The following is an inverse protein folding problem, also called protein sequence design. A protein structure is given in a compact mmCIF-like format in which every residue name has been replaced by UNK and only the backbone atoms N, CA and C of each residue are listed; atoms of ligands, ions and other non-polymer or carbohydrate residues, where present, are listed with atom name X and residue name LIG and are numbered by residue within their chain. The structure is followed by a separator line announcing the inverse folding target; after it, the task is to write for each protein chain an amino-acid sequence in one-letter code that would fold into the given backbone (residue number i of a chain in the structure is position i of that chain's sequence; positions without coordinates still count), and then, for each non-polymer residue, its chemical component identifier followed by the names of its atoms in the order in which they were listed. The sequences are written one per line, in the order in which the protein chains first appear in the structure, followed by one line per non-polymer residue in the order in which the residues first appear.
data_IF_503903766440
#
_entry.id   IF_503903766440
#
_cell.length_a   1.000
_cell.length_b   1.000
_cell.length_c   1.000
_cell.angle_alpha   90.00
_cell.angle_beta   90.00
_cell.angle_gamma   90.00
#
_symmetry.space_group_name_H-M   'P 1'
#
loop_
_entity.id
_entity.type
_entity.pdbx_description
1 polymer ?
#
# COMPACT_ATOMS: atom_id res chain seq x y z
N UNK A 1 -47.12 -25.04 10.60
CA UNK A 1 -47.36 -24.15 11.84
C UNK A 1 -48.62 -23.89 11.90
N UNK A 2 -48.72 -23.77 13.16
CA UNK A 2 -50.16 -22.97 13.91
C UNK A 2 -50.15 -21.80 13.57
N UNK A 3 -51.48 -21.51 13.74
CA UNK A 3 -51.85 -19.75 13.16
C UNK A 3 -51.55 -19.10 14.54
N UNK A 4 -51.01 -19.10 15.61
CA UNK A 4 -49.99 -18.51 16.69
C UNK A 4 -48.88 -18.44 16.69
N UNK A 5 -47.89 -19.65 15.60
CA UNK A 5 -46.59 -19.21 15.15
C UNK A 5 -46.40 -18.29 14.11
N UNK A 6 -46.99 -18.49 13.04
CA UNK A 6 -47.42 -17.05 12.02
C UNK A 6 -47.39 -15.99 12.78
N UNK A 7 -48.73 -15.79 13.92
CA UNK A 7 -48.53 -13.91 14.88
C UNK A 7 -47.71 -13.69 15.18
N UNK A 8 -46.92 -14.95 15.60
CA UNK A 8 -45.91 -14.88 16.51
C UNK A 8 -44.65 -14.28 15.45
N UNK A 9 -44.43 -15.02 14.46
CA UNK A 9 -43.39 -14.35 13.74
C UNK A 9 -43.63 -13.10 12.73
N UNK A 10 -44.59 -12.88 12.23
CA UNK A 10 -45.30 -11.57 11.95
C UNK A 10 -45.26 -10.47 12.86
N UNK A 11 -45.61 -10.79 14.36
CA UNK A 11 -45.08 -9.88 15.34
C UNK A 11 -43.93 -9.58 15.44
N UNK A 12 -42.66 -10.31 15.63
CA UNK A 12 -41.42 -10.07 15.52
C UNK A 12 -40.68 -9.67 14.41
N UNK A 13 -40.89 -9.67 13.40
CA UNK A 13 -40.94 -9.17 12.22
C UNK A 13 -41.02 -7.90 11.92
N UNK A 14 -41.93 -7.61 12.28
CA UNK A 14 -42.41 -5.83 12.39
C UNK A 14 -42.23 -5.26 13.80
N UNK A 15 -42.00 -5.79 14.59
CA UNK A 15 -41.35 -4.93 15.88
C UNK A 15 -40.06 -5.17 16.54
N UNK A 16 -39.64 -6.14 15.89
CA UNK A 16 -38.08 -6.05 15.81
C UNK A 16 -37.08 -6.61 14.78
N UNK A 17 -37.30 -5.79 13.68
CA UNK A 17 -36.60 -6.19 12.14
C UNK A 17 -35.23 -6.28 12.27
N UNK A 18 -34.88 -6.34 12.87
CA UNK A 18 -32.90 -6.61 13.42
C UNK A 18 -32.98 -7.86 14.18
N UNK A 19 -33.57 -8.55 15.07
CA UNK A 19 -33.91 -9.77 15.50
C UNK A 19 -34.36 -10.83 14.21
N UNK A 20 -35.06 -10.09 13.67
CA UNK A 20 -36.08 -10.99 12.53
C UNK A 20 -35.02 -10.79 11.15
N UNK A 21 -34.48 -10.77 11.23
CA UNK A 21 -32.95 -10.73 10.13
C UNK A 21 -32.24 -11.40 10.79
N UNK A 22 -31.43 -11.43 11.95
CA UNK A 22 -30.63 -11.98 12.13
C UNK A 22 -31.54 -13.77 12.58
N UNK A 23 -32.04 -13.72 13.01
CA UNK A 23 -33.00 -15.40 13.27
C UNK A 23 -33.47 -16.28 11.69
N UNK A 24 -33.56 -15.34 10.62
CA UNK A 24 -33.79 -15.56 9.32
C UNK A 24 -32.11 -15.86 8.90
N UNK A 25 -31.47 -15.13 9.08
CA UNK A 25 -29.49 -15.26 8.43
C UNK A 25 -29.36 -16.79 9.22
N UNK A 26 -29.77 -17.09 10.94
CA UNK A 26 -29.75 -18.22 11.22
C UNK A 26 -30.39 -19.43 10.95
N UNK A 27 -31.55 -19.05 10.11
CA UNK A 27 -32.19 -20.37 9.72
C UNK A 27 -31.86 -20.33 7.76
N UNK A 28 -30.75 -19.53 7.74
CA UNK A 28 -30.84 -19.34 6.08
C UNK A 28 -31.14 -19.02 5.25
N UNK A 29 -32.61 -18.28 5.78
CA UNK A 29 -33.54 -17.76 4.85
C UNK A 29 -33.36 -15.99 4.97
N UNK A 30 -32.25 -15.79 5.34
CA UNK A 30 -31.59 -14.04 5.28
C UNK A 30 -30.59 -13.93 3.66
N UNK A 31 -30.80 -12.66 3.81
CA UNK A 31 -29.24 -12.48 2.95
C UNK A 31 -28.49 -12.63 3.87
N UNK A 32 -27.36 -13.48 2.67
CA UNK A 32 -25.48 -14.10 3.29
C UNK A 32 -25.07 -12.56 4.03
N UNK A 33 -24.31 -13.02 5.04
CA UNK A 33 -23.48 -11.42 5.42
C UNK A 33 -22.45 -11.39 4.44
N UNK A 34 -22.59 -9.93 4.19
CA UNK A 34 -21.73 -9.49 2.97
C UNK A 34 -19.95 -9.03 3.91
N UNK A 35 -19.26 -9.79 3.83
CA UNK A 35 -17.91 -9.26 4.41
C UNK A 35 -17.22 -8.61 3.01
N UNK A 36 -16.63 -7.45 3.51
CA UNK A 36 -15.92 -6.97 2.16
C UNK A 36 -14.53 -6.75 2.52
N UNK A 37 -13.79 -6.75 1.32
CA UNK A 37 -12.49 -6.57 1.36
C UNK A 37 -11.58 -6.19 2.44
N UNK A 38 -10.51 -7.03 3.17
CA UNK A 38 -10.30 -6.57 4.33
C UNK A 38 -9.07 -5.15 3.86
N UNK A 39 -8.39 -5.34 2.23
CA UNK A 39 -7.85 -4.33 1.76
C UNK A 39 -7.76 -4.80 0.18
N UNK A 40 -7.60 -3.54 -0.26
CA UNK A 40 -6.71 -3.82 -1.74
C UNK A 40 -5.30 -4.40 -2.01
N UNK A 41 -5.69 -5.77 -2.29
CA UNK A 41 -4.55 -6.84 -2.52
C UNK A 41 -3.73 -6.44 -3.97
N UNK A 42 -2.56 -5.72 -3.42
CA UNK A 42 -1.37 -5.58 -5.47
C UNK A 42 -0.75 -7.16 -5.18
N UNK A 43 -0.61 -7.24 -6.24
CA UNK A 43 0.20 -9.35 -6.20
C UNK A 43 1.52 -8.86 -5.59
N UNK A 44 1.97 -7.84 -6.30
CA UNK A 44 3.55 -7.50 -5.97
C UNK A 44 3.88 -5.98 -5.62
N UNK A 45 4.77 -5.17 -4.93
CA UNK A 45 5.16 -3.85 -4.59
C UNK A 45 5.47 -3.38 -6.04
N UNK A 46 6.21 -4.17 -6.86
CA UNK A 46 6.59 -3.45 -8.09
C UNK A 46 5.83 -3.34 -9.04
N UNK A 47 4.38 -3.49 -9.32
CA UNK A 47 3.71 -3.62 -10.35
C UNK A 47 3.04 -1.62 -10.21
N UNK A 48 2.88 -1.90 -12.01
CA UNK A 48 2.53 -0.22 -12.04
C UNK A 48 1.01 -0.05 -11.62
N UNK A 49 0.91 1.46 -11.46
CA UNK A 49 -0.61 1.49 -11.08
C UNK A 49 -1.73 1.16 -11.48
N UNK A 50 -2.53 0.78 -10.52
CA UNK A 50 -3.61 -0.55 -11.31
C UNK A 50 -4.20 0.90 -12.19
N UNK A 51 -5.23 0.68 -13.35
CA UNK A 51 -5.51 0.96 -13.97
C UNK A 51 -7.11 1.22 -13.28
N UNK A 52 -7.53 0.28 -12.71
CA UNK A 52 -8.73 0.35 -11.75
C UNK A 52 -8.89 -0.86 -10.74
N UNK A 53 -9.77 -0.89 -9.82
CA UNK A 53 -9.92 -1.73 -8.82
C UNK A 53 -11.08 -2.29 -8.68
N UNK A 54 -11.42 -3.63 -9.38
CA UNK A 54 -12.64 -4.45 -9.71
C UNK A 54 -12.88 -5.16 -8.17
N UNK A 55 -13.49 -4.91 -7.84
CA UNK A 55 -14.74 -5.63 -6.61
C UNK A 55 -15.62 -7.06 -6.86
N UNK A 56 -15.14 -7.89 -6.45
CA UNK A 56 -15.82 -9.28 -6.54
C UNK A 56 -16.38 -9.84 -5.69
N UNK A 57 -17.84 -10.39 -5.38
CA UNK A 57 -18.67 -10.74 -4.53
C UNK A 57 -18.80 -12.41 -4.23
N UNK A 58 -18.38 -13.47 -3.64
CA UNK A 58 -18.63 -14.56 -3.87
C UNK A 58 -19.48 -14.86 -2.43
N UNK A 59 -20.49 -15.92 -2.63
CA UNK A 59 -21.03 -16.46 -2.16
C UNK A 59 -20.39 -18.06 -1.98
N UNK A 60 -20.30 -18.57 -0.61
CA UNK A 60 -19.22 -19.37 -0.10
C UNK A 60 -19.96 -20.06 1.14
N UNK A 61 -20.00 -21.63 0.74
CA UNK A 61 -20.54 -22.35 1.93
C UNK A 61 -19.26 -22.36 2.99
N UNK A 62 -19.31 -22.80 4.17
CA UNK A 62 -18.74 -23.17 5.26
C UNK A 62 -17.57 -24.22 4.96
N UNK A 63 -17.99 -24.61 4.27
CA UNK A 63 -16.59 -25.79 3.81
C UNK A 63 -15.95 -25.23 2.64
N UNK A 64 -16.32 -24.62 1.32
CA UNK A 64 -15.36 -23.39 0.23
C UNK A 64 -14.46 -22.69 1.62
N UNK A 65 -15.10 -21.97 2.37
CA UNK A 65 -13.88 -21.29 3.34
C UNK A 65 -13.11 -21.95 4.37
N UNK A 66 -13.35 -23.02 4.50
CA UNK A 66 -12.29 -24.28 5.09
C UNK A 66 -11.54 -24.62 3.71
N UNK A 67 -11.79 -25.04 2.75
CA UNK A 67 -10.83 -25.58 1.95
C UNK A 67 -10.02 -24.10 1.15
N UNK A 68 -10.27 -23.15 1.20
CA UNK A 68 -9.47 -21.38 0.99
C UNK A 68 -8.70 -21.21 1.88
N UNK A 69 -9.09 -21.42 3.70
CA UNK A 69 -8.44 -21.53 4.42
C UNK A 69 -6.98 -22.45 4.41
N UNK A 70 -7.36 -23.55 4.34
CA UNK A 70 -6.29 -24.74 3.93
C UNK A 70 -5.84 -24.78 2.89
N UNK A 71 -5.58 -24.47 1.73
CA UNK A 71 -4.91 -23.90 0.63
C UNK A 71 -3.85 -22.95 1.00
N UNK A 72 -4.35 -21.91 1.96
CA UNK A 72 -3.62 -21.01 2.32
C UNK A 72 -2.43 -21.54 3.26
N UNK A 73 -3.23 -21.61 4.21
CA UNK A 73 -1.95 -22.76 5.23
C UNK A 73 -1.11 -23.34 4.98
N UNK A 74 -1.68 -24.22 3.83
CA UNK A 74 -0.47 -25.17 3.46
C UNK A 74 0.45 -24.40 2.46
N UNK A 75 0.26 -23.21 1.92
CA UNK A 75 1.26 -21.91 1.22
C UNK A 75 2.39 -21.94 1.84
N UNK A 76 2.23 -20.79 3.04
CA UNK A 76 2.66 -20.26 3.75
C UNK A 76 3.55 -20.61 4.87
N UNK A 77 3.94 -21.79 4.79
CA UNK A 77 5.05 -22.66 6.23
C UNK A 77 4.20 -21.84 7.31
N UNK A 78 4.27 -22.96 8.43
CA UNK A 78 3.18 -23.77 9.27
C UNK A 78 3.25 -23.07 10.28
N UNK A 79 4.37 -22.57 11.07
CA UNK A 79 4.50 -21.66 12.60
C UNK A 79 3.72 -21.06 12.94
N UNK A 80 2.51 -20.92 12.76
CA UNK A 80 0.88 -20.35 13.15
C UNK A 80 0.51 -21.42 13.76
N UNK A 81 0.18 -22.09 14.64
CA UNK A 81 -1.43 -22.11 15.61
C UNK A 81 -2.32 -21.48 15.03
N UNK A 82 -3.72 -22.61 14.28
CA UNK A 82 -4.96 -22.50 13.38
C UNK A 82 -5.67 -21.47 14.77
N UNK A 83 -5.73 -21.93 16.19
CA UNK A 83 -6.22 -21.66 17.53
C UNK A 83 -5.95 -20.20 17.25
N UNK A 84 -4.66 -19.47 16.98
CA UNK A 84 -4.41 -18.37 17.75
C UNK A 84 -4.30 -17.09 16.48
N UNK A 85 -5.47 -17.75 15.57
CA UNK A 85 -5.70 -16.73 14.42
C UNK A 85 -6.90 -15.75 14.77
N UNK A 86 -7.06 -14.77 14.77
CA UNK A 86 -8.59 -13.42 14.90
C UNK A 86 -9.26 -14.28 13.45
N UNK A 87 -10.45 -13.56 13.96
CA UNK A 87 -11.65 -13.20 12.87
C UNK A 87 -10.86 -12.34 11.52
N UNK A 88 -11.09 -11.36 12.07
CA UNK A 88 -9.69 -10.88 10.73
C UNK A 88 -8.90 -11.19 9.85
N UNK A 89 -7.90 -12.19 10.33
CA UNK A 89 -6.65 -12.76 10.06
C UNK A 89 -7.50 -13.96 9.00
N UNK A 90 -8.09 -14.81 9.85
CA UNK A 90 -8.79 -15.40 9.02
C UNK A 90 -9.26 -15.06 7.80
N UNK A 91 -10.54 -14.28 7.73
CA UNK A 91 -11.05 -13.19 6.76
C UNK A 91 -9.96 -12.62 5.76
N UNK A 92 -8.90 -12.40 5.73
CA UNK A 92 -8.06 -12.21 5.42
C UNK A 92 -6.98 -13.05 4.34
N UNK A 93 -7.30 -14.54 5.35
CA UNK A 93 -5.99 -15.48 4.28
C UNK A 93 -7.42 -16.27 3.79
N UNK A 94 -8.49 -16.25 3.38
CA UNK A 94 -9.95 -16.36 2.71
C UNK A 94 -9.32 -15.44 1.24
N UNK A 95 -9.65 -14.17 2.07
CA UNK A 95 -9.66 -13.31 0.57
C UNK A 95 -8.24 -13.42 0.02
N UNK A 96 -7.09 -13.47 0.42
CA UNK A 96 -5.87 -14.05 -0.13
C UNK A 96 -5.83 -15.11 -1.36
N UNK A 97 -6.35 -15.91 -0.55
CA UNK A 97 -6.20 -17.29 -1.10
C UNK A 97 -7.03 -17.17 -2.75
N UNK A 98 -8.34 -16.59 -2.72
CA UNK A 98 -9.38 -16.05 -3.76
C UNK A 98 -8.74 -15.28 -4.42
N UNK A 99 -7.99 -14.38 -4.00
CA UNK A 99 -6.99 -13.16 -4.87
C UNK A 99 -6.19 -14.36 -5.59
N UNK A 100 -5.37 -14.72 -5.12
CA UNK A 100 -4.38 -16.18 -5.88
C UNK A 100 -4.96 -16.84 -6.59
N UNK A 101 -5.71 -17.70 -6.34
CA UNK A 101 -6.25 -18.33 -7.54
C UNK A 101 -7.23 -18.01 -8.72
N UNK A 102 -7.80 -16.46 -8.02
CA UNK A 102 -7.97 -15.91 -9.37
C UNK A 102 -7.21 -15.17 -10.54
N UNK A 103 -6.12 -14.93 -9.71
CA UNK A 103 -5.11 -14.45 -10.14
C UNK A 103 -3.90 -15.68 -11.36
N UNK A 104 -3.86 -16.57 -10.51
CA UNK A 104 -2.75 -18.02 -11.42
C UNK A 104 -3.64 -18.03 -12.66
N UNK A 105 -5.26 -18.23 -12.75
CA UNK A 105 -6.21 -18.65 -13.53
C UNK A 105 -6.09 -16.82 -14.56
N UNK A 106 -5.82 -16.70 -14.42
CA UNK A 106 -6.03 -14.86 -15.21
C UNK A 106 -4.05 -14.98 -15.89
N UNK A 107 -3.38 -15.26 -15.34
CA UNK A 107 -2.19 -15.05 -15.99
C UNK A 107 -2.32 -16.48 -16.98
N UNK A 108 -2.45 -17.69 -16.18
CA UNK A 108 -2.65 -19.00 -17.73
C UNK A 108 -3.49 -18.36 -18.49
N UNK A 109 -4.59 -17.46 -18.79
CA UNK A 109 -5.63 -16.94 -19.59
C UNK A 109 -4.59 -16.39 -20.28
N UNK A 110 -3.86 -14.97 -19.89
CA UNK A 110 -3.56 -13.78 -20.31
C UNK A 110 -2.24 -14.63 -21.43
N UNK A 111 -1.22 -15.51 -20.89
CA UNK A 111 -0.34 -16.29 -21.47
C UNK A 111 -1.12 -16.88 -22.72
N UNK A 112 -1.99 -17.21 -22.70
CA UNK A 112 -2.97 -18.26 -23.81
C UNK A 112 -3.19 -17.09 -24.74
N UNK A 113 -3.73 -16.11 -23.98
CA UNK A 113 -4.09 -15.15 -25.30
C UNK A 113 -3.06 -14.09 -26.13
N UNK A 114 -2.08 -14.11 -25.16
CA UNK A 114 -1.16 -13.31 -25.50
C UNK A 114 -0.33 -13.60 -27.05
N UNK A 115 -0.12 -14.73 -27.10
CA UNK A 115 0.39 -15.35 -28.24
C UNK A 115 -0.40 -14.83 -29.63
N UNK A 116 -1.63 -14.69 -29.27
CA UNK A 116 -2.96 -14.61 -30.55
C UNK A 116 -2.85 -13.37 -30.39
N UNK A 117 -2.79 -12.37 -29.56
CA UNK A 117 -2.68 -10.86 -29.96
C UNK A 117 -1.31 -10.78 -30.82
N UNK A 118 -0.25 -11.35 -30.05
CA UNK A 118 1.18 -10.91 -30.50
C UNK A 118 1.10 -11.07 -32.23
N UNK A 119 0.31 -12.15 -32.90
CA UNK A 119 0.41 -12.66 -33.53
C UNK A 119 -1.09 -12.30 -34.74
N UNK A 120 -1.86 -11.29 -34.62
CA UNK A 120 -2.46 -10.56 -35.06
C UNK A 120 -3.55 -10.81 -35.68
N UNK A 121 -4.24 -12.18 -34.99
CA UNK A 121 -5.48 -12.84 -35.10
C UNK A 121 -6.50 -11.81 -34.65
N UNK A 122 -7.79 -12.00 -35.73
CA UNK A 122 -8.33 -11.20 -35.19
C UNK A 122 -8.61 -9.52 -35.05
N UNK A 123 -7.61 -8.86 -36.18
CA UNK A 123 -7.23 -7.48 -35.55
C UNK A 123 -8.41 -6.66 -35.49
N UNK A 124 -9.68 -6.51 -35.91
CA UNK A 124 -11.12 -5.79 -35.66
C UNK A 124 -11.54 -6.36 -34.75
N UNK A 125 -11.36 -7.42 -34.43
CA UNK A 125 -12.49 -7.62 -32.79
C UNK A 125 -11.15 -7.25 -31.90
N UNK A 126 -10.03 -7.49 -31.88
CA UNK A 126 -9.39 -6.72 -30.45
C UNK A 126 -9.33 -5.36 -30.67
N UNK A 127 -9.49 -4.45 -31.53
CA UNK A 127 -9.74 -3.46 -31.51
C UNK A 127 -11.54 -2.76 -30.70
N UNK A 128 -12.18 -3.76 -31.20
CA UNK A 128 -13.45 -3.74 -31.00
C UNK A 128 -13.40 -3.62 -29.07
N UNK A 129 -12.83 -4.81 -28.91
CA UNK A 129 -13.05 -5.26 -27.25
C UNK A 129 -12.06 -4.26 -26.59
N UNK A 130 -10.92 -3.50 -27.08
CA UNK A 130 -10.37 -2.23 -27.06
C UNK A 130 -11.00 -1.17 -26.87
N UNK A 131 -11.97 -0.77 -27.33
CA UNK A 131 -12.68 0.13 -27.26
C UNK A 131 -14.19 -0.07 -26.45
N UNK A 132 -14.73 -1.69 -25.97
CA UNK A 132 -15.47 -1.75 -25.28
C UNK A 132 -14.74 -1.36 -23.92
N UNK A 133 -13.51 -2.17 -23.33
CA UNK A 133 -12.75 -1.89 -22.01
C UNK A 133 -12.60 -0.55 -22.27
N UNK A 134 -12.02 0.47 -23.14
CA UNK A 134 -11.77 1.64 -22.69
C UNK A 134 -13.20 2.88 -22.49
N UNK A 135 -13.90 2.52 -22.48
CA UNK A 135 -15.37 2.53 -22.41
C UNK A 135 -16.28 2.30 -20.99
N UNK A 136 -15.80 0.83 -20.75
CA UNK A 136 -16.45 0.22 -19.43
C UNK A 136 -14.97 1.09 -18.22
N UNK A 137 -13.78 1.17 -18.85
CA UNK A 137 -13.22 1.33 -17.96
C UNK A 137 -11.93 2.58 -18.53
N UNK A 138 -12.73 3.92 -18.28
CA UNK A 138 -12.14 4.98 -18.45
C UNK A 138 -11.32 5.37 -18.11
N UNK A 139 -9.98 5.64 -18.70
CA UNK A 139 -8.62 6.43 -17.50
C UNK A 139 -9.09 7.18 -16.85
N UNK A 140 -8.82 6.56 -15.27
CA UNK A 140 -8.59 8.19 -14.74
C UNK A 140 -8.17 9.42 -15.24
N UNK A 141 -9.31 10.06 -15.25
CA UNK A 141 -8.43 11.52 -15.81
C UNK A 141 -7.35 11.61 -14.90
N UNK A 142 -5.97 11.72 -15.38
CA UNK A 142 -4.56 12.24 -14.85
C UNK A 142 -5.39 13.35 -13.90
N UNK A 143 -4.79 13.42 -12.78
CA UNK A 143 -5.10 14.35 -11.96
C UNK A 143 -4.83 15.64 -12.62
N UNK A 144 -5.41 16.84 -12.47
CA UNK A 144 -4.78 18.29 -13.02
C UNK A 144 -3.69 18.37 -12.34
N UNK A 145 -2.41 19.36 -13.22
CA UNK A 145 -1.28 19.25 -12.47
C UNK A 145 -1.68 20.07 -10.86
N UNK A 146 -1.50 19.73 -10.06
CA UNK A 146 -1.17 20.78 -8.60
C UNK A 146 -0.23 21.79 -9.33
N UNK A 147 -1.37 23.18 -8.82
CA UNK A 147 -0.24 24.42 -9.29
C UNK A 147 1.27 24.29 -7.67
N UNK A 148 1.58 25.02 -8.42
CA UNK A 148 2.97 24.88 -7.70
C UNK A 148 3.28 26.43 -6.81
N UNK A 149 4.38 25.83 -6.04
CA UNK A 149 4.90 27.20 -4.87
C UNK A 149 5.65 28.13 -5.82
N UNK A 150 5.25 29.30 -5.35
CA UNK A 150 5.84 30.41 -5.85
C UNK A 150 6.54 31.14 -4.69
N UNK A 151 7.44 30.99 -4.17
CA UNK A 151 8.07 30.90 -2.73
C UNK A 151 8.05 32.33 -2.61
N UNK A 152 8.19 33.23 -1.53
CA UNK A 152 8.66 34.83 -1.36
C UNK A 152 9.51 34.70 0.06
N UNK A 153 10.79 34.62 0.05
CA UNK A 153 11.87 34.78 1.22
C UNK A 153 12.57 35.86 1.71
N UNK A 154 12.07 36.33 2.60
CA UNK A 154 12.35 37.46 3.43
C UNK A 154 12.51 37.41 4.62
N UNK A 155 13.85 38.17 5.27
CA UNK A 155 14.48 38.30 6.70
C UNK A 155 14.54 36.75 7.21
N UNK A 156 14.73 35.60 6.88
CA UNK A 156 14.79 34.38 7.21
C UNK A 156 13.13 33.46 7.23
N UNK A 157 12.66 34.43 6.60
CA UNK A 157 11.28 33.90 7.04
C UNK A 157 10.77 33.41 5.19
N UNK A 158 9.41 32.37 5.09
CA UNK A 158 9.26 31.88 3.48
C UNK A 158 7.57 32.47 3.77
N UNK A 159 6.82 32.80 2.67
CA UNK A 159 5.99 32.81 2.33
C UNK A 159 5.35 31.80 1.38
N UNK A 160 4.28 30.81 1.91
CA UNK A 160 4.07 30.09 1.35
C UNK A 160 2.74 29.82 0.83
N UNK A 161 2.29 29.41 -0.37
CA UNK A 161 0.57 28.83 -0.55
C UNK A 161 0.15 27.25 0.48
N UNK A 162 -1.30 27.98 0.90
CA UNK A 162 -1.64 26.08 0.96
C UNK A 162 -2.79 26.30 0.29
N UNK A 163 -3.98 25.18 0.64
CA UNK A 163 -5.20 24.55 0.18
C UNK A 163 -5.87 24.77 1.16
N UNK A 164 -5.68 24.98 2.10
CA UNK A 164 -6.75 25.11 3.54
C UNK A 164 -6.34 26.30 4.38
N UNK A 165 -4.92 27.11 4.11
CA UNK A 165 -4.88 28.28 5.03
C UNK A 165 -4.69 29.48 3.99
N UNK A 166 -4.54 29.61 2.96
CA UNK A 166 -4.02 30.68 1.98
C UNK A 166 -2.69 30.70 1.97
N UNK A 167 -2.37 32.10 1.99
CA UNK A 167 -1.03 32.49 2.15
C UNK A 167 -0.26 32.20 3.77
N UNK A 168 0.93 31.53 4.10
CA UNK A 168 1.26 31.12 5.51
C UNK A 168 2.48 31.59 5.36
N UNK A 169 3.25 32.82 6.22
CA UNK A 169 4.43 32.39 6.85
C UNK A 169 5.38 31.96 8.09
N UNK A 170 6.11 31.50 7.32
CA UNK A 170 6.53 30.21 8.06
C UNK A 170 8.62 30.74 8.54
N UNK A 171 9.05 30.19 9.72
CA UNK A 171 10.56 30.43 10.11
C UNK A 171 11.34 29.72 8.51
N UNK A 172 12.06 30.13 8.00
CA UNK A 172 12.50 29.71 7.04
C UNK A 172 14.59 29.43 7.21
N UNK A 173 14.67 28.37 7.72
CA UNK A 173 16.07 27.58 8.47
C UNK A 173 17.08 28.21 6.94
N UNK A 174 18.32 28.27 7.90
CA UNK A 174 18.96 28.73 6.91
C UNK A 174 19.82 27.60 5.53
N UNK A 175 19.61 26.04 6.45
CA UNK A 175 20.21 25.47 5.88
C UNK A 175 18.98 24.37 5.29
N UNK A 176 17.46 24.97 4.80
CA UNK A 176 16.86 24.79 3.47
C UNK A 176 17.06 24.55 2.57
N UNK A 177 16.36 24.28 1.57
CA UNK A 177 17.30 23.61 -0.01
C UNK A 177 15.91 24.82 -0.79
N UNK A 178 14.74 25.23 -0.43
CA UNK A 178 13.67 25.84 -0.73
C UNK A 178 12.26 25.27 -0.81
N UNK A 179 11.81 26.12 -1.14
CA UNK A 179 10.64 25.35 -1.36
C UNK A 179 9.88 25.20 -3.08
N UNK A 180 10.94 26.17 -3.84
CA UNK A 180 10.65 26.56 -5.26
C UNK A 180 10.08 24.97 -5.94
N UNK A 181 8.82 25.28 -6.69
CA UNK A 181 8.33 23.87 -8.23
C UNK A 181 7.49 23.15 -6.82
N UNK A 182 7.50 22.86 -5.77
CA UNK A 182 6.67 21.83 -4.92
C UNK A 182 5.36 22.41 -4.97
N UNK A 183 4.68 21.16 -5.17
CA UNK A 183 2.93 21.31 -5.03
C UNK A 183 2.41 22.26 -3.69
N UNK A 184 1.39 22.90 -3.90
CA UNK A 184 0.56 23.94 -3.10
C UNK A 184 -0.17 22.30 -2.26
N UNK A 185 0.24 22.33 -0.88
CA UNK A 185 -0.23 20.93 -0.55
C UNK A 185 -1.10 21.73 0.91
N UNK A 186 -1.18 20.91 2.09
CA UNK A 186 -2.21 20.95 3.04
C UNK A 186 -1.23 21.71 3.83
N UNK A 187 -1.76 23.10 4.98
CA UNK A 187 -0.30 23.80 5.89
C UNK A 187 0.47 22.46 6.56
N UNK A 188 -0.29 21.59 6.84
CA UNK A 188 0.26 20.29 7.39
C UNK A 188 1.53 19.76 7.05
N UNK A 189 1.62 19.99 5.68
CA UNK A 189 2.38 19.10 4.90
C UNK A 189 3.58 20.19 4.83
N UNK A 190 3.67 20.84 5.25
CA UNK A 190 5.04 22.34 5.12
C UNK A 190 6.39 21.13 5.90
N UNK A 191 7.08 21.11 5.33
CA UNK A 191 8.63 20.62 5.35
C UNK A 191 9.73 20.93 5.05
N UNK A 192 10.32 21.65 5.66
CA UNK A 192 11.82 21.95 5.61
C UNK A 192 12.93 21.39 5.20
N UNK A 193 12.88 21.07 4.20
CA UNK A 193 14.38 20.00 3.61
C UNK A 193 15.14 20.67 3.08
N UNK A 194 16.34 19.83 4.00
CA UNK A 194 17.85 20.31 3.71
C UNK A 194 18.45 19.28 2.08
N UNK A 195 19.31 19.86 1.67
CA UNK A 195 20.13 19.25 0.24
C UNK A 195 20.22 17.77 0.62
N UNK A 196 19.86 16.53 0.14
CA UNK A 196 20.22 15.00 -0.25
C UNK A 196 21.63 15.19 -0.19
N UNK A 197 21.86 13.64 0.72
CA UNK A 197 23.31 13.32 0.32
C UNK A 197 23.36 11.39 0.38
N UNK A 198 23.68 11.10 -0.13
CA UNK A 198 23.48 9.49 -0.77
C UNK A 198 24.88 9.24 -0.88
N UNK A 199 25.16 7.09 -0.21
CA UNK A 199 26.35 7.11 -0.40
C UNK A 199 26.05 6.25 -1.91
N UNK A 200 27.32 6.55 -2.53
CA UNK A 200 27.05 5.91 -4.32
C UNK A 200 28.14 4.35 -4.38
N UNK A 201 27.73 3.52 -5.41
CA UNK A 201 28.75 2.23 -5.30
C UNK A 201 27.88 2.02 -6.96
N UNK A 202 29.14 1.97 -7.84
CA UNK A 202 28.77 1.92 -9.12
C UNK A 202 27.61 2.15 -9.65
N UNK A 203 27.37 3.64 -9.83
CA UNK A 203 25.93 4.23 -9.76
C UNK A 203 25.06 3.77 -8.98
N UNK A 204 24.83 2.71 -8.29
CA UNK A 204 23.75 2.85 -7.19
C UNK A 204 24.03 3.80 -6.00
N UNK A 205 23.04 4.18 -5.96
CA UNK A 205 22.53 5.62 -4.43
C UNK A 205 22.26 4.04 -3.21
N UNK A 206 22.63 4.33 -2.29
CA UNK A 206 21.89 4.11 -1.12
C UNK A 206 21.89 4.74 0.08
N UNK A 207 21.11 4.76 1.09
CA UNK A 207 21.12 5.45 2.23
C UNK A 207 21.01 6.76 2.16
N UNK A 208 19.95 7.33 1.12
CA UNK A 208 19.66 9.08 0.89
C UNK A 208 19.08 9.52 2.02
N UNK A 209 19.45 10.97 2.72
CA UNK A 209 19.25 11.38 3.47
C UNK A 209 19.41 12.53 3.70
N UNK A 210 19.02 13.55 4.63
CA UNK A 210 18.26 14.98 4.28
C UNK A 210 17.82 15.51 5.75
N UNK A 211 18.41 16.74 5.89
CA UNK A 211 18.01 17.33 7.61
C UNK A 211 16.29 17.45 6.69
N UNK A 212 15.08 17.59 7.85
CA UNK A 212 13.63 17.58 7.35
C UNK A 212 13.15 18.11 9.17
N UNK A 213 12.37 19.03 8.98
CA UNK A 213 11.85 19.55 9.97
C UNK A 213 10.14 20.07 9.49
N UNK A 214 9.38 19.53 9.98
CA UNK A 214 8.09 19.70 9.46
C UNK A 214 7.24 20.06 11.00
N UNK A 215 7.46 21.79 11.01
CA UNK A 215 7.31 22.37 11.82
C UNK A 215 5.13 22.46 12.33
N UNK A 216 4.59 22.09 11.49
CA UNK A 216 2.78 21.88 11.66
C UNK A 216 2.29 20.63 11.43
N UNK A 217 3.21 19.33 11.21
CA UNK A 217 2.30 18.11 11.02
C UNK A 217 1.54 17.85 12.29
N UNK A 218 0.47 17.45 12.04
CA UNK A 218 -0.72 17.33 12.91
C UNK A 218 -0.32 16.38 13.51
N UNK A 219 -0.01 14.67 13.03
CA UNK A 219 -0.20 13.41 13.15
C UNK A 219 1.45 13.37 14.63
N UNK A 220 2.37 14.04 14.34
CA UNK A 220 3.96 13.80 14.76
C UNK A 220 4.62 15.51 14.35
N UNK A 221 4.48 16.79 14.97
CA UNK A 221 4.82 17.60 15.18
C UNK A 221 5.98 17.32 15.34
N UNK A 222 7.10 18.18 14.53
CA UNK A 222 8.48 17.91 14.95
C UNK A 222 8.91 19.06 15.49
N UNK A 223 9.13 18.99 17.12
CA UNK A 223 9.45 20.21 17.81
C UNK A 223 10.75 20.62 17.40
N UNK A 224 11.96 19.99 16.64
CA UNK A 224 13.33 20.26 15.99
C UNK A 224 13.61 19.17 15.09
N UNK A 225 14.39 20.18 14.15
CA UNK A 225 14.73 19.22 12.87
C UNK A 225 15.69 17.90 13.38
N UNK A 226 14.92 16.89 11.97
CA UNK A 226 15.52 15.50 12.52
C UNK A 226 16.20 14.98 11.18
N UNK A 227 16.81 13.84 11.25
CA UNK A 227 17.36 13.11 9.69
C UNK A 227 16.09 12.67 9.24
N UNK A 228 16.21 12.98 8.24
CA UNK A 228 14.66 11.96 7.31
C UNK A 228 16.17 10.81 6.13
N UNK A 229 15.92 9.23 7.00
CA UNK A 229 16.88 8.84 5.86
C UNK A 229 15.69 7.56 5.53
N UNK A 230 16.26 7.67 3.93
CA UNK A 230 15.09 6.76 3.21
C UNK A 230 15.08 5.17 4.37
N UNK A 231 14.18 4.61 3.65
CA UNK A 231 13.60 3.20 4.50
C UNK A 231 13.81 3.31 5.97
N UNK A 232 14.17 4.39 6.60
CA UNK A 232 14.20 4.31 8.09
C UNK A 232 13.18 5.46 8.64
N UNK A 233 12.43 5.47 10.11
CA UNK A 233 12.10 6.04 10.70
C UNK A 233 12.83 7.20 10.85
N UNK A 234 12.19 8.59 11.16
CA UNK A 234 13.25 9.90 11.21
C UNK A 234 14.05 9.90 12.72
N UNK A 235 15.08 10.65 12.65
CA UNK A 235 16.26 10.01 13.40
C UNK A 235 16.77 11.30 14.48
N UNK A 236 16.85 11.11 15.48
CA UNK A 236 17.46 12.34 16.43
C UNK A 236 19.24 12.50 15.88
N UNK A 237 19.82 13.39 16.52
CA UNK A 237 21.43 13.12 16.40
C UNK A 237 21.61 12.01 16.88
N UNK A 238 21.53 11.63 18.40
CA UNK A 238 22.43 10.77 18.63
C UNK A 238 21.95 9.31 18.43
N UNK A 239 20.31 8.86 17.42
CA UNK A 239 20.43 7.98 16.75
C UNK A 239 20.89 7.56 15.32
N UNK A 240 21.18 9.04 14.61
CA UNK A 240 21.96 8.88 13.63
C UNK A 240 23.60 8.50 13.84
N UNK A 241 23.78 8.93 14.96
CA UNK A 241 25.44 8.26 15.19
C UNK A 241 25.59 7.04 15.08
N UNK A 242 24.39 6.80 15.86
CA UNK A 242 24.06 5.34 16.53
C UNK A 242 24.19 4.14 14.84
N UNK A 243 23.60 4.94 13.98
CA UNK A 243 23.43 4.10 12.69
C UNK A 243 24.51 4.34 11.42
N UNK A 244 25.12 5.29 11.69
CA UNK A 244 26.39 5.97 10.79
C UNK A 244 27.70 4.45 11.94
N UNK A 245 27.46 4.67 13.39
CA UNK A 245 28.73 3.68 13.53
C UNK A 245 28.43 2.29 13.27
N UNK A 246 26.96 2.02 13.31
CA UNK A 246 26.80 0.28 12.42
C UNK A 246 27.12 0.26 11.28
N UNK A 247 26.93 1.09 10.65
CA UNK A 247 27.46 1.01 8.92
C UNK A 247 28.80 1.30 8.47
N UNK A 248 29.54 1.54 9.68
CA UNK A 248 31.21 1.61 9.54
C UNK A 248 31.46 0.51 10.00
N UNK A 249 31.21 -0.34 10.97
CA UNK A 249 31.23 -1.63 11.65
C UNK A 249 30.49 -2.64 9.96
N UNK A 250 29.56 -2.90 9.97
CA UNK A 250 29.44 -3.48 8.58
C UNK A 250 30.27 -3.11 7.56
N UNK A 251 31.05 -1.76 7.62
CA UNK A 251 31.63 -1.72 6.20
C UNK A 251 32.90 -1.90 6.39
N UNK A 252 33.14 -2.33 7.77
CA UNK A 252 34.62 -3.28 7.94
C UNK A 252 34.38 -4.79 7.85
N UNK A 253 33.46 -5.26 8.23
CA UNK A 253 33.07 -7.10 7.80
C UNK A 253 33.33 -7.32 6.60
N UNK A 254 32.61 -6.16 5.41
CA UNK A 254 32.43 -6.50 4.17
C UNK A 254 33.86 -6.43 3.46
N UNK A 255 35.09 -5.80 4.22
CA UNK A 255 35.90 -5.60 3.67
C UNK A 255 36.63 -7.09 4.21
N UNK A 256 36.20 -7.79 5.45
CA UNK A 256 37.01 -8.68 5.81
C UNK A 256 36.40 -9.97 5.08
N UNK A 257 35.44 -9.93 4.58
CA UNK A 257 34.58 -10.82 3.62
C UNK A 257 35.12 -11.29 2.23
N UNK A 258 35.85 -9.78 1.64
CA UNK A 258 35.98 -9.48 0.47
C UNK A 258 37.85 -10.11 0.58
N UNK A 259 38.52 -10.06 1.77
CA UNK A 259 39.68 -10.59 2.14
C UNK A 259 40.13 -11.91 2.29
N UNK A 260 38.56 -12.62 2.64
CA UNK A 260 38.69 -13.92 2.91
C UNK A 260 38.25 -14.75 1.06
N UNK A 261 37.47 -13.93 0.45
CA UNK A 261 37.28 -14.22 -1.29
C UNK A 261 38.68 -14.15 -1.57
N UNK A 262 39.50 -13.09 -1.62
CA UNK A 262 40.86 -13.42 -2.13
C UNK A 262 41.75 -14.16 -1.65
N UNK A 263 41.73 -14.45 -0.76
CA UNK A 263 42.64 -15.68 0.09
C UNK A 263 41.85 -16.86 -0.60
N UNK A 264 40.66 -17.12 -0.99
CA UNK A 264 39.87 -18.12 -1.46
C UNK A 264 40.60 -18.87 -2.71
N UNK A 265 40.36 -17.46 -3.56
CA UNK A 265 40.49 -17.55 -5.20
C UNK A 265 42.26 -17.83 -5.63
N UNK A 266 43.24 -17.29 -4.99
CA UNK A 266 44.00 -17.50 -4.73
C UNK A 266 45.28 -19.16 -4.27
N UNK A 267 43.97 -19.51 -3.30
CA UNK A 267 44.39 -21.17 -2.96
C UNK A 267 43.54 -22.10 -4.33
N UNK A 268 43.03 -21.42 -4.98
CA UNK A 268 42.39 -22.39 -6.17
C UNK A 268 43.17 -22.55 -7.56
N UNK A 269 44.28 -21.68 -7.44
CA UNK A 269 45.03 -21.73 -8.26
C UNK A 269 46.49 -22.41 -8.22
#
# INVERSE_FOLDING_TARGET
MSNDDERAQKFVERHFPVTAAFLAAERGEGPAPVYGPSDVQNAHDDQPEPHVVVRVAYRMSRWEILAALAAGYATTNIERSPDDMTVQQIRYDVEAQLSLMSWRDMEDLVESVAGQIERGEHPEQMQALKRAMDRAYSPRPEPEPRPVQRPYYEGGTVTLQTVDHGEIVVDEPAWCAGHDNEPIGHRADVTHKGPWISAEFEGVEFLPACISWAPFAEEQPEPFPVLDVDEFPPMEPDELRGLAAVVGLYSSELYTKANELDRIRRGMQ
#
